data_IF_270044244593
#
_entry.id   IF_270044244593
#
_cell.length_a   1.000
_cell.length_b   1.000
_cell.length_c   1.000
_cell.angle_alpha   90.00
_cell.angle_beta   90.00
_cell.angle_gamma   90.00
#
_symmetry.space_group_name_H-M   'P 1'
#
loop_
_entity.id
_entity.type
_entity.pdbx_description
1 polymer ?
#
# COMPACT_ATOMS: atom_id res chain seq x y z
N UNK A 1 1.58 15.64 25.25
CA UNK A 1 1.65 15.88 23.64
C UNK A 1 2.84 16.60 23.61
N UNK A 2 4.06 16.01 22.65
CA UNK A 2 4.84 16.99 22.19
C UNK A 2 5.12 17.70 21.25
N UNK A 3 6.42 18.43 20.96
CA UNK A 3 6.38 19.49 20.05
C UNK A 3 6.53 18.94 18.70
N UNK A 4 6.79 17.50 18.16
CA UNK A 4 7.31 16.76 17.55
C UNK A 4 5.49 16.23 16.83
N UNK A 5 4.90 15.94 17.52
CA UNK A 5 3.51 15.24 17.64
C UNK A 5 2.97 16.28 17.09
N UNK A 6 3.12 17.56 17.77
CA UNK A 6 2.10 18.70 16.65
C UNK A 6 3.01 19.07 15.24
N UNK A 7 4.10 19.55 15.33
CA UNK A 7 4.64 19.35 13.52
C UNK A 7 4.21 18.25 12.91
N UNK A 8 4.20 16.99 13.26
CA UNK A 8 3.70 15.76 12.22
C UNK A 8 2.79 15.96 12.13
N UNK A 9 1.52 16.44 12.73
CA UNK A 9 0.19 17.02 12.36
C UNK A 9 0.26 17.99 11.31
N UNK A 10 1.03 18.70 10.86
CA UNK A 10 1.59 19.87 9.76
C UNK A 10 2.22 19.17 8.70
N UNK A 11 2.91 18.42 9.04
CA UNK A 11 4.12 18.07 8.11
C UNK A 11 3.07 16.19 7.25
N UNK A 12 1.73 16.64 7.28
CA UNK A 12 1.23 15.04 6.70
C UNK A 12 0.18 15.91 5.73
N UNK A 13 0.58 17.20 5.73
CA UNK A 13 -0.35 17.88 4.08
C UNK A 13 1.10 17.84 3.53
N UNK A 14 0.65 17.67 2.09
CA UNK A 14 1.67 18.28 1.12
C UNK A 14 1.86 19.41 0.87
N UNK A 15 1.13 20.50 0.64
CA UNK A 15 1.26 21.65 0.30
C UNK A 15 1.83 22.51 1.78
N UNK A 16 1.19 22.08 2.65
CA UNK A 16 1.96 22.53 3.93
C UNK A 16 4.33 22.22 4.12
N UNK A 17 3.86 20.50 3.44
CA UNK A 17 5.24 20.58 3.41
C UNK A 17 5.92 21.25 2.70
N UNK A 18 5.87 21.45 1.21
CA UNK A 18 6.16 21.91 0.15
C UNK A 18 6.71 23.85 0.56
N UNK A 19 5.26 24.35 1.42
CA UNK A 19 5.77 25.83 1.44
C UNK A 19 6.46 25.76 2.57
N UNK A 20 6.81 25.02 3.61
CA UNK A 20 7.95 24.67 4.58
C UNK A 20 9.06 24.45 3.93
N UNK A 21 9.27 23.88 2.92
CA UNK A 21 10.35 23.74 2.35
C UNK A 21 11.19 24.69 1.36
N UNK A 22 9.90 25.41 0.62
CA UNK A 22 9.95 27.16 0.19
C UNK A 22 10.84 28.00 1.28
N UNK A 23 9.93 28.14 2.36
CA UNK A 23 10.09 28.82 3.59
C UNK A 23 11.84 28.74 3.86
N UNK A 24 12.48 27.34 4.33
CA UNK A 24 13.81 27.35 4.76
C UNK A 24 14.88 27.53 3.24
N UNK A 25 14.55 27.30 1.67
CA UNK A 25 14.96 27.53 0.60
C UNK A 25 15.20 29.11 0.47
N UNK A 26 14.25 29.88 0.44
CA UNK A 26 14.34 31.69 0.95
C UNK A 26 15.15 32.22 2.00
N UNK A 27 15.75 31.23 2.82
CA UNK A 27 15.82 32.13 4.31
C UNK A 27 17.64 31.58 3.77
N UNK A 28 17.45 30.36 3.62
CA UNK A 28 19.26 29.68 2.80
C UNK A 28 19.25 29.51 1.85
N UNK A 29 19.47 29.12 0.53
CA UNK A 29 19.38 28.39 -0.50
C UNK A 29 20.19 27.79 -0.85
N UNK A 30 21.10 27.97 -0.06
CA UNK A 30 22.58 27.36 -0.72
C UNK A 30 22.54 25.64 -0.13
N UNK A 31 22.31 25.41 0.59
CA UNK A 31 21.53 23.96 1.15
C UNK A 31 21.12 23.40 -0.05
N UNK A 32 19.48 23.97 -0.24
CA UNK A 32 19.25 23.17 -1.32
C UNK A 32 19.85 23.15 -3.20
N UNK A 33 20.29 24.28 -3.37
CA UNK A 33 20.75 24.11 -4.52
C UNK A 33 22.35 23.15 -4.42
N UNK A 34 22.55 23.09 -3.81
CA UNK A 34 24.35 21.75 -3.03
C UNK A 34 23.44 20.26 -3.23
N UNK A 35 22.43 20.22 -2.51
CA UNK A 35 21.84 18.34 -2.30
C UNK A 35 21.38 18.52 -4.02
N UNK A 36 20.46 19.37 -4.58
CA UNK A 36 19.87 18.97 -5.82
C UNK A 36 20.77 19.10 -6.92
N UNK A 37 22.54 19.53 -6.68
CA UNK A 37 23.15 19.66 -7.84
C UNK A 37 23.30 20.84 -8.50
N UNK A 38 22.43 21.41 -8.66
CA UNK A 38 22.04 23.03 -9.31
C UNK A 38 23.00 23.63 -9.75
N UNK A 39 23.31 24.32 -11.20
CA UNK A 39 24.11 24.68 -11.90
C UNK A 39 24.38 26.18 -11.55
N UNK A 40 23.21 26.60 -11.30
CA UNK A 40 22.98 28.30 -10.69
C UNK A 40 22.54 28.34 -9.22
N UNK A 41 22.77 29.15 -8.98
CA UNK A 41 22.37 29.83 -7.76
C UNK A 41 21.12 29.64 -7.36
N UNK A 42 20.04 29.41 -6.51
CA UNK A 42 18.80 29.70 -6.36
C UNK A 42 18.09 31.13 -6.09
N UNK A 43 17.79 31.58 -6.71
CA UNK A 43 17.07 32.97 -6.46
C UNK A 43 15.38 33.59 -6.18
N UNK A 44 14.78 32.45 -6.83
CA UNK A 44 13.38 32.28 -5.77
C UNK A 44 12.68 30.96 -5.91
N UNK A 45 12.17 30.24 -4.90
CA UNK A 45 11.49 29.23 -5.02
C UNK A 45 9.88 29.56 -4.38
N UNK A 46 9.29 29.20 -5.57
CA UNK A 46 7.74 29.06 -5.51
C UNK A 46 6.85 27.89 -5.38
N UNK A 47 5.96 28.25 -4.45
CA UNK A 47 4.73 27.39 -4.62
C UNK A 47 3.88 27.09 -5.59
N UNK A 48 2.85 26.03 -5.55
CA UNK A 48 1.89 25.87 -5.79
C UNK A 48 1.38 27.19 -7.63
N UNK A 49 2.89 26.28 -8.54
CA UNK A 49 2.89 27.11 -9.30
C UNK A 49 1.98 27.10 -10.47
N UNK A 50 1.22 27.80 -11.28
CA UNK A 50 0.04 27.47 -11.78
C UNK A 50 0.68 27.12 -13.47
N UNK A 51 0.37 25.76 -14.05
CA UNK A 51 0.43 25.38 -14.80
C UNK A 51 -0.30 24.11 -15.87
N UNK A 52 -1.08 24.64 -17.01
CA UNK A 52 -2.16 24.41 -17.39
C UNK A 52 -3.06 25.08 -16.79
N UNK A 53 -4.58 24.29 -17.60
CA UNK A 53 -5.70 25.22 -17.38
C UNK A 53 -6.41 25.20 -15.94
N UNK A 54 -5.84 23.84 -14.98
CA UNK A 54 -6.27 24.12 -13.85
C UNK A 54 -5.61 23.27 -12.71
N UNK A 55 -4.40 23.26 -13.24
CA UNK A 55 -3.28 22.57 -12.34
C UNK A 55 -1.96 23.11 -11.98
N UNK A 56 -1.54 23.03 -10.39
CA UNK A 56 -0.35 23.20 -10.13
C UNK A 56 0.59 22.40 -9.71
N UNK A 57 1.76 23.38 -9.58
CA UNK A 57 3.11 22.56 -9.46
C UNK A 57 3.42 22.44 -8.01
N UNK A 58 3.78 21.78 -7.37
CA UNK A 58 3.70 22.12 -5.81
C UNK A 58 5.43 23.19 -5.41
N UNK A 59 6.55 22.80 -6.08
CA UNK A 59 7.66 23.69 -6.01
C UNK A 59 8.24 23.72 -7.47
N UNK A 60 8.71 25.04 -7.65
CA UNK A 60 9.76 25.84 -8.84
C UNK A 60 10.53 26.48 -8.07
N UNK A 61 11.97 26.12 -8.73
CA UNK A 61 13.08 26.95 -8.42
C UNK A 61 13.63 27.45 -9.28
N UNK A 62 14.02 28.40 -9.35
CA UNK A 62 14.18 29.93 -10.18
C UNK A 62 16.12 30.17 -9.92
N UNK A 63 16.92 30.31 -11.48
CA UNK A 63 17.82 30.59 -10.85
C UNK A 63 18.13 31.63 -11.67
N UNK A 64 18.91 32.10 -12.21
CA UNK A 64 19.62 33.41 -12.84
C UNK A 64 18.57 34.24 -13.91
N UNK A 65 18.42 35.52 -13.67
CA UNK A 65 17.22 35.97 -14.96
C UNK A 65 15.89 35.22 -14.29
N UNK A 66 15.95 35.08 -13.50
CA UNK A 66 14.20 34.58 -13.54
C UNK A 66 13.97 32.85 -14.55
N UNK A 67 14.68 32.38 -15.00
CA UNK A 67 14.61 30.85 -15.79
C UNK A 67 14.55 30.06 -14.37
N UNK A 68 13.22 29.18 -14.50
CA UNK A 68 13.13 27.73 -13.83
C UNK A 68 14.58 26.92 -14.39
N UNK A 69 14.86 26.34 -12.89
CA UNK A 69 15.90 25.31 -13.17
C UNK A 69 15.28 23.94 -12.45
N UNK A 70 14.66 23.97 -12.03
CA UNK A 70 14.10 22.86 -10.96
C UNK A 70 13.00 23.02 -11.08
N UNK A 71 11.81 21.70 -11.06
CA UNK A 71 10.69 21.38 -10.43
C UNK A 71 10.68 20.51 -9.35
N UNK A 72 9.94 20.36 -8.38
CA UNK A 72 10.04 19.53 -7.43
C UNK A 72 8.48 19.17 -7.13
N UNK A 73 8.24 17.76 -6.91
CA UNK A 73 6.81 17.19 -6.47
C UNK A 73 7.43 16.22 -5.14
N UNK A 74 6.58 16.72 -4.07
CA UNK A 74 6.62 16.70 -2.51
C UNK A 74 5.49 15.66 -2.33
N UNK A 75 5.78 14.38 -2.40
CA UNK A 75 4.59 13.70 -1.31
C UNK A 75 4.97 12.87 0.25
N UNK A 76 3.84 13.00 0.72
CA UNK A 76 4.11 12.38 1.80
C UNK A 76 3.02 11.28 2.23
N UNK A 77 1.99 11.33 1.74
CA UNK A 77 1.63 9.83 1.83
C UNK A 77 0.49 9.86 0.47
N UNK A 78 0.06 10.02 -0.54
CA UNK A 78 -0.42 10.00 -1.81
C UNK A 78 0.81 9.69 -2.42
N UNK A 79 -0.03 9.01 -3.87
CA UNK A 79 0.71 8.07 -5.11
C UNK A 79 0.34 9.22 -5.95
N UNK A 80 1.72 9.69 -6.80
CA UNK A 80 1.28 10.35 -7.99
C UNK A 80 -0.29 9.46 -8.87
N UNK A 81 -0.99 10.54 -9.19
CA UNK A 81 -2.23 10.60 -10.03
C UNK A 81 -2.73 10.54 -11.42
N UNK A 82 -3.36 10.39 -12.29
CA UNK A 82 -3.64 10.66 -13.47
C UNK A 82 -2.66 11.19 -14.41
N UNK A 83 -1.92 12.22 -14.58
CA UNK A 83 -1.83 13.13 -15.76
C UNK A 83 -0.33 13.66 -15.19
N UNK A 84 -0.55 13.86 -13.83
CA UNK A 84 0.64 14.54 -12.94
C UNK A 84 1.84 14.30 -13.45
N UNK A 85 2.30 13.31 -13.68
CA UNK A 85 3.97 13.03 -14.37
C UNK A 85 4.20 13.43 -15.87
N UNK A 86 3.19 13.46 -16.48
CA UNK A 86 3.29 14.12 -17.91
C UNK A 86 3.15 15.66 -17.55
N UNK A 87 2.63 16.38 -17.18
CA UNK A 87 2.53 17.67 -16.56
C UNK A 87 4.05 18.66 -16.17
N UNK A 88 4.44 17.22 -15.32
CA UNK A 88 5.84 17.99 -14.50
C UNK A 88 6.89 17.82 -15.78
N UNK A 89 7.11 16.74 -16.83
CA UNK A 89 8.02 16.31 -17.70
C UNK A 89 7.30 17.69 -19.02
N UNK A 90 6.23 17.72 -18.99
CA UNK A 90 5.74 19.28 -20.38
C UNK A 90 6.43 20.46 -19.97
N UNK A 91 6.41 20.85 -18.35
CA UNK A 91 7.13 21.72 -17.91
C UNK A 91 8.89 21.76 -18.10
N UNK A 92 9.12 20.46 -17.40
CA UNK A 92 10.67 20.21 -17.25
C UNK A 92 11.27 20.63 -19.05
N UNK A 93 10.30 19.81 -20.06
CA UNK A 93 11.12 19.86 -21.66
C UNK A 93 11.10 21.40 -22.00
N UNK A 94 9.87 22.28 -21.23
CA UNK A 94 10.00 23.36 -22.00
C UNK A 94 10.51 24.45 -21.43
N UNK A 95 11.14 24.50 -20.34
CA UNK A 95 12.08 24.87 -19.65
C UNK A 95 13.44 24.64 -19.14
N UNK A 96 13.93 23.01 -20.03
CA UNK A 96 15.35 22.60 -19.55
C UNK A 96 15.36 22.86 -17.94
N UNK A 97 14.63 22.77 -17.38
CA UNK A 97 14.43 22.19 -15.90
C UNK A 97 14.47 20.93 -15.04
N UNK A 98 15.54 20.56 -14.04
CA UNK A 98 15.79 19.48 -13.68
C UNK A 98 14.39 18.96 -13.04
N UNK A 99 14.18 17.50 -13.10
CA UNK A 99 12.42 17.00 -11.87
C UNK A 99 13.34 16.12 -11.01
N UNK A 100 12.68 16.78 -9.95
CA UNK A 100 12.52 16.04 -8.50
C UNK A 100 11.50 15.46 -8.01
N UNK A 101 11.57 14.09 -7.17
CA UNK A 101 10.71 13.78 -6.69
C UNK A 101 11.14 14.11 -5.19
N UNK A 102 10.54 14.73 -4.12
CA UNK A 102 10.59 14.51 -2.69
C UNK A 102 9.84 13.46 -2.05
N UNK A 103 9.93 12.44 -1.46
CA UNK A 103 8.88 11.73 -0.80
C UNK A 103 9.18 10.46 0.49
N UNK A 104 8.26 10.07 0.79
CA UNK A 104 8.90 9.31 1.79
C UNK A 104 8.68 7.60 1.67
N UNK A 105 9.08 7.51 0.32
CA UNK A 105 8.67 5.91 -0.19
C UNK A 105 9.71 5.39 0.92
N UNK A 106 9.51 3.58 0.98
CA UNK A 106 11.12 3.27 1.28
C UNK A 106 11.80 2.77 0.27
N UNK A 107 12.96 2.42 0.82
CA UNK A 107 14.09 1.66 -0.18
C UNK A 107 13.63 1.05 -1.65
N UNK A 108 13.94 0.49 -2.37
CA UNK A 108 13.61 -0.10 -3.60
C UNK A 108 11.96 -0.10 -4.62
N UNK A 109 11.52 1.25 -4.08
CA UNK A 109 10.19 1.92 -4.64
C UNK A 109 10.81 2.64 -5.99
N UNK A 110 10.08 2.38 -6.76
CA UNK A 110 10.16 2.51 -8.58
C UNK A 110 10.58 4.40 -8.56
N UNK A 111 11.80 4.61 -9.10
CA UNK A 111 11.76 6.12 -9.49
C UNK A 111 11.19 6.44 -10.75
N UNK A 112 9.96 7.41 -11.54
CA UNK A 112 9.99 7.60 -12.95
C UNK A 112 11.24 7.91 -13.77
N UNK A 113 10.94 7.29 -14.82
CA UNK A 113 12.12 7.54 -15.50
C UNK A 113 12.69 9.40 -15.70
N UNK A 114 14.16 9.52 -16.02
CA UNK A 114 14.12 11.48 -15.82
C UNK A 114 14.00 11.80 -14.35
N UNK A 115 13.23 11.03 -13.56
CA UNK A 115 13.09 11.98 -12.24
C UNK A 115 15.03 11.53 -11.28
N UNK A 116 14.74 12.23 -10.29
CA UNK A 116 15.72 12.28 -9.73
C UNK A 116 14.88 12.29 -7.98
N UNK A 117 15.16 11.22 -6.88
CA UNK A 117 14.38 11.11 -5.93
C UNK A 117 14.96 11.44 -5.15
N UNK A 118 14.94 12.03 -3.82
CA UNK A 118 15.50 11.95 -2.80
C UNK A 118 14.29 11.90 -1.54
N UNK A 119 14.39 11.70 -0.13
CA UNK A 119 13.74 11.37 1.12
C UNK A 119 13.53 12.95 1.34
N UNK A 120 12.50 12.69 2.05
CA UNK A 120 12.16 14.25 2.62
C UNK A 120 12.91 14.54 3.84
N UNK A 121 12.99 13.44 4.87
CA UNK A 121 14.31 13.93 5.76
C UNK A 121 15.75 14.32 5.19
N UNK A 122 16.06 13.98 3.70
CA UNK A 122 17.40 14.22 3.38
C UNK A 122 17.43 15.28 3.12
N UNK A 123 16.04 15.99 2.15
CA UNK A 123 16.22 17.39 1.74
C UNK A 123 16.33 18.30 2.93
N UNK A 124 15.51 18.37 4.09
CA UNK A 124 15.30 18.79 5.03
C UNK A 124 16.32 18.85 5.78
N UNK A 125 17.63 17.69 6.02
CA UNK A 125 18.65 17.61 6.82
C UNK A 125 19.85 18.39 6.28
N UNK A 126 19.33 19.10 4.65
CA UNK A 126 20.48 19.41 4.15
C UNK A 126 21.47 21.06 4.70
N UNK A 127 20.13 21.30 5.89
CA UNK A 127 20.19 22.58 6.17
C UNK A 127 20.53 22.63 8.01
N UNK A 128 21.12 21.49 8.21
CA UNK A 128 21.07 21.55 9.49
C UNK A 128 22.95 21.77 10.21
N UNK A 129 23.68 22.22 9.03
CA UNK A 129 24.67 23.31 9.25
C UNK A 129 24.48 25.13 8.91
N UNK A 130 23.50 24.93 8.72
CA UNK A 130 22.87 26.82 8.07
C UNK A 130 23.17 27.57 8.64
N UNK A 131 23.52 28.40 7.90
CA UNK A 131 24.15 29.51 9.19
C UNK A 131 22.96 30.64 9.83
N UNK A 132 22.01 30.30 9.02
CA UNK A 132 20.03 31.31 9.36
C UNK A 132 19.51 30.13 10.59
N UNK A 133 19.77 30.66 11.60
CA UNK A 133 19.83 29.93 12.71
C UNK A 133 18.04 29.96 12.65
N UNK A 134 17.15 30.43 11.86
CA UNK A 134 15.73 29.89 11.77
C UNK A 134 15.87 28.52 11.17
N UNK A 135 16.54 28.78 9.33
CA UNK A 135 16.23 27.63 8.81
C UNK A 135 16.83 26.63 9.33
N UNK A 136 17.81 26.29 10.10
CA UNK A 136 18.49 24.90 11.00
C UNK A 136 17.96 24.95 11.56
N UNK A 137 17.35 25.32 12.76
CA UNK A 137 16.19 24.81 13.50
C UNK A 137 14.87 24.12 12.97
N UNK A 138 14.56 24.61 12.26
CA UNK A 138 12.91 24.48 11.68
C UNK A 138 13.58 23.00 11.01
N UNK A 139 14.36 23.21 9.62
CA UNK A 139 14.72 22.17 9.20
C UNK A 139 14.99 20.42 9.86
N UNK A 140 16.16 20.67 10.71
CA UNK A 140 16.68 19.81 11.38
C UNK A 140 15.13 19.67 12.21
N UNK A 141 14.00 20.14 13.08
CA UNK A 141 13.34 19.38 13.56
C UNK A 141 12.24 18.43 12.55
N UNK A 142 11.98 19.32 11.48
CA UNK A 142 11.45 18.46 10.41
C UNK A 142 12.07 17.49 9.81
N UNK A 143 13.33 17.42 9.74
CA UNK A 143 14.15 16.30 9.21
C UNK A 143 13.48 14.83 10.33
N UNK A 144 14.34 15.17 11.68
CA UNK A 144 13.96 14.46 12.55
C UNK A 144 12.66 13.45 12.32
N UNK A 145 11.36 14.30 12.59
CA UNK A 145 10.22 13.74 12.30
C UNK A 145 10.07 12.64 10.80
N UNK A 146 10.39 13.05 10.10
CA UNK A 146 10.48 12.64 8.39
C UNK A 146 11.01 11.00 9.07
N UNK A 147 12.76 11.19 9.29
CA UNK A 147 13.26 10.21 9.71
C UNK A 147 12.69 9.35 10.50
N UNK A 148 12.05 9.85 11.77
CA UNK A 148 11.07 8.41 12.32
C UNK A 148 9.89 7.97 11.91
N UNK A 149 8.97 8.74 11.01
CA UNK A 149 8.30 8.10 9.93
C UNK A 149 8.84 6.99 9.08
N UNK A 150 9.95 7.56 8.63
CA UNK A 150 11.10 5.98 7.59
C UNK A 150 11.27 5.19 8.40
N UNK A 151 11.77 5.19 9.74
CA UNK A 151 12.12 4.65 10.31
C UNK A 151 11.19 3.41 11.14
N UNK A 152 9.74 3.96 11.28
CA UNK A 152 8.03 3.37 11.51
C UNK A 152 8.00 2.61 10.48
N UNK A 153 8.09 3.03 9.25
CA UNK A 153 7.49 2.06 8.28
C UNK A 153 8.82 0.86 7.89
N UNK A 154 9.66 0.67 8.52
CA UNK A 154 10.39 -0.51 8.46
C UNK A 154 10.23 -1.61 9.82
N UNK A 155 9.28 -0.82 10.86
CA UNK A 155 8.98 -1.23 11.79
C UNK A 155 7.98 -2.33 11.93
N UNK A 156 7.18 -2.43 13.49
CA UNK A 156 6.14 -3.77 13.64
C UNK A 156 4.77 -2.51 12.89
N UNK A 157 4.33 -3.01 12.48
CA UNK A 157 3.07 -1.95 11.47
C UNK A 157 1.90 -1.13 13.13
N UNK A 158 1.66 -1.60 14.31
CA UNK A 158 1.00 -1.07 15.36
C UNK A 158 1.84 0.19 15.96
N UNK A 159 1.25 1.42 15.51
CA UNK A 159 1.73 2.47 16.31
C UNK A 159 2.60 3.49 15.59
N UNK A 160 2.72 2.94 14.21
CA UNK A 160 2.91 3.81 12.96
C UNK A 160 2.20 4.92 12.85
N UNK A 161 2.78 6.08 12.39
CA UNK A 161 2.02 7.57 12.15
C UNK A 161 0.96 7.15 10.89
N UNK A 162 -0.05 7.82 10.55
CA UNK A 162 -0.73 7.70 9.58
C UNK A 162 -1.23 7.91 8.09
N UNK A 163 0.68 8.78 7.94
CA UNK A 163 1.22 9.14 7.41
C UNK A 163 2.03 7.83 6.54
N UNK A 164 2.60 6.96 7.23
CA UNK A 164 2.56 6.04 7.26
C UNK A 164 2.33 4.44 6.23
N UNK A 165 1.38 4.42 6.90
CA UNK A 165 0.48 3.13 6.48
C UNK A 165 0.45 3.07 4.54
N UNK A 166 0.02 4.17 4.04
CA UNK A 166 -0.03 4.16 2.36
C UNK A 166 1.33 4.14 2.18
N UNK A 167 2.49 4.59 2.12
CA UNK A 167 3.92 3.99 1.72
C UNK A 167 4.52 2.61 2.10
N UNK A 168 3.56 2.11 3.44
CA UNK A 168 4.25 0.80 3.45
C UNK A 168 2.98 -0.13 2.59
N UNK A 169 1.74 0.25 2.60
CA UNK A 169 1.09 -1.00 1.72
C UNK A 169 2.14 -0.57 0.36
N UNK A 170 2.18 0.17 -0.29
CA UNK A 170 3.10 0.38 -1.08
C UNK A 170 3.76 -0.54 -1.30
N UNK A 171 5.06 -0.42 -0.69
CA UNK A 171 5.84 -1.28 -0.65
C UNK A 171 5.81 -2.44 -0.73
N UNK A 172 4.87 -3.35 -0.16
CA UNK A 172 4.56 -4.62 0.40
C UNK A 172 3.73 -4.87 -1.05
N UNK A 173 2.75 -3.89 -1.89
CA UNK A 173 1.97 -4.17 -3.09
C UNK A 173 3.33 -4.06 -4.30
N UNK A 174 4.14 -3.19 -4.17
CA UNK A 174 5.73 -3.58 -4.94
C UNK A 174 6.10 -4.83 -5.02
N UNK A 175 6.87 -4.95 -3.81
CA UNK A 175 7.59 -6.22 -3.68
C UNK A 175 6.88 -7.67 -4.03
N UNK A 176 5.41 -7.80 -3.92
CA UNK A 176 4.34 -8.71 -4.03
C UNK A 176 4.75 -8.82 -6.19
N UNK A 177 4.31 -7.78 -6.31
CA UNK A 177 4.71 -7.48 -7.69
C UNK A 177 5.70 -7.88 -8.59
N UNK A 178 6.76 -7.24 -7.76
CA UNK A 178 8.19 -7.98 -8.40
C UNK A 178 8.19 -9.23 -8.25
N UNK A 179 7.63 -10.19 -7.19
CA UNK A 179 7.26 -11.92 -7.30
C UNK A 179 6.41 -12.24 -8.29
N UNK A 180 6.13 -11.43 -9.42
CA UNK A 180 4.09 -12.09 -10.34
C UNK A 180 3.56 -11.94 -9.68
N UNK A 181 2.86 -11.29 -8.53
CA UNK A 181 1.63 -11.21 -8.37
C UNK A 181 1.28 -10.27 -8.69
N UNK A 182 -0.17 -9.77 -8.81
CA UNK A 182 -0.97 -8.39 -8.81
C UNK A 182 -1.32 -7.86 -7.64
N UNK A 183 -1.49 -6.84 -7.24
CA UNK A 183 -1.23 -6.22 -6.49
C UNK A 183 -1.33 -4.81 -6.28
N UNK A 184 -2.26 -4.13 -5.42
CA UNK A 184 -2.55 -2.85 -5.07
C UNK A 184 -2.79 -2.23 -4.19
N UNK A 185 -1.58 -1.71 -3.37
CA UNK A 185 -2.87 -0.38 -2.46
C UNK A 185 -3.37 0.43 -2.73
N UNK A 186 -4.57 0.91 -1.94
CA UNK A 186 -6.02 1.58 -1.74
C UNK A 186 -6.19 2.17 -0.69
N UNK A 187 -7.11 2.85 -0.74
CA UNK A 187 -8.36 3.35 0.35
C UNK A 187 -9.34 2.60 -0.04
N UNK A 188 -10.23 2.48 1.52
CA UNK A 188 -11.29 2.09 1.45
C UNK A 188 -11.84 3.41 1.47
N UNK A 189 -13.71 3.64 1.73
CA UNK A 189 -14.67 4.43 1.04
C UNK A 189 -14.19 5.09 2.20
N UNK A 190 -13.58 4.75 3.55
CA UNK A 190 -14.02 6.16 4.65
C UNK A 190 -11.80 6.16 4.60
N UNK A 191 -11.24 5.70 3.67
CA UNK A 191 -9.53 6.53 3.71
C UNK A 191 -9.26 5.68 4.20
N UNK A 192 -9.78 4.62 4.73
CA UNK A 192 -8.72 3.58 5.53
C UNK A 192 -7.30 2.74 4.79
N UNK A 193 -6.32 2.56 4.78
CA UNK A 193 -5.21 1.84 4.34
C UNK A 193 -5.90 0.65 3.99
N UNK A 194 -5.84 0.16 2.59
CA UNK A 194 -6.01 -1.46 2.01
C UNK A 194 -5.11 -1.86 0.92
N UNK A 195 -5.03 -3.01 0.93
CA UNK A 195 -4.43 -3.76 -0.05
C UNK A 195 -4.89 -4.91 -0.51
N UNK A 196 -5.32 -5.09 -2.11
CA UNK A 196 -5.79 -6.15 -2.16
C UNK A 196 -4.70 -7.53 -3.00
N UNK A 197 -4.26 -8.42 -3.46
CA UNK A 197 -3.43 -9.25 -4.23
C UNK A 197 -3.81 -10.17 -4.64
N UNK A 198 -3.58 -10.66 -5.83
CA UNK A 198 -3.79 -11.85 -6.77
C UNK A 198 -2.93 -12.46 -7.16
N UNK A 199 -3.91 -13.90 -7.42
CA UNK A 199 -2.66 -14.49 -8.02
C UNK A 199 -3.88 -15.28 -9.05
N UNK A 200 -3.39 -15.78 -10.18
CA UNK A 200 -3.99 -16.77 -11.31
C UNK A 200 -5.17 -17.65 -10.34
N UNK A 201 -6.13 -18.11 -10.56
CA UNK A 201 -6.35 -19.76 -10.41
C UNK A 201 -6.29 -20.72 -10.42
N UNK A 202 -5.48 -21.81 -10.15
CA UNK A 202 -5.47 -22.96 -10.53
C UNK A 202 -6.41 -24.00 -11.70
N UNK A 203 -7.40 -23.39 -11.80
CA UNK A 203 -8.36 -24.14 -13.06
C UNK A 203 -8.05 -23.63 -14.29
N UNK A 204 -7.76 -22.52 -14.12
CA UNK A 204 -7.14 -21.83 -16.16
C UNK A 204 -8.28 -21.04 -16.38
N UNK A 205 -9.40 -20.65 -15.58
CA UNK A 205 -10.26 -20.17 -16.16
C UNK A 205 -9.62 -18.81 -16.24
N UNK A 206 -10.05 -17.67 -17.34
CA UNK A 206 -9.99 -17.14 -17.69
C UNK A 206 -10.57 -15.62 -16.47
N UNK A 207 -9.93 -14.91 -16.12
CA UNK A 207 -10.47 -13.28 -15.01
C UNK A 207 -10.92 -14.20 -13.60
N UNK A 208 -10.98 -15.24 -13.63
CA UNK A 208 -10.61 -16.22 -11.33
C UNK A 208 -9.48 -15.58 -11.35
N UNK A 209 -9.12 -15.51 -10.03
CA UNK A 209 -8.44 -14.97 -9.46
C UNK A 209 -8.28 -15.86 -7.65
N UNK A 210 -7.09 -16.29 -7.32
CA UNK A 210 -7.32 -15.88 -5.77
C UNK A 210 -7.13 -14.68 -4.88
N UNK A 211 -7.76 -14.43 -4.26
CA UNK A 211 -7.26 -13.25 -3.51
C UNK A 211 -7.17 -13.12 -1.74
N UNK A 212 -6.37 -11.85 -1.81
CA UNK A 212 -5.97 -11.61 -0.66
C UNK A 212 -6.63 -10.33 -0.62
N UNK A 213 -7.43 -9.61 0.49
CA UNK A 213 -7.83 -8.24 1.07
C UNK A 213 -7.84 -7.96 2.01
N UNK A 214 -6.87 -7.00 2.24
CA UNK A 214 -6.37 -6.62 3.77
C UNK A 214 -7.15 -5.44 3.99
N UNK A 215 -7.90 -4.71 5.35
CA UNK A 215 -8.57 -3.83 5.35
C UNK A 215 -7.94 -2.96 6.71
N UNK A 216 -7.17 -1.88 6.86
CA UNK A 216 -6.84 -0.93 8.11
C UNK A 216 -8.49 -0.90 8.92
N UNK A 217 -8.78 -1.22 9.81
CA UNK A 217 -10.07 -0.54 9.90
C UNK A 217 -10.08 0.34 10.38
N UNK A 218 -8.99 1.04 11.12
CA UNK A 218 -8.65 2.71 12.03
C UNK A 218 -7.22 2.52 11.85
N UNK A 219 -6.95 3.87 11.02
CA UNK A 219 -5.53 3.69 10.86
C UNK A 219 -5.27 4.87 12.44
N UNK A 220 -6.43 5.41 12.95
CA UNK A 220 -6.05 6.46 14.19
C UNK A 220 -5.88 5.27 15.60
N UNK A 221 -6.07 4.24 15.60
CA UNK A 221 -6.34 3.37 16.78
C UNK A 221 -5.37 1.97 16.00
N UNK A 222 -4.00 2.13 16.40
CA UNK A 222 -3.12 1.53 16.40
C UNK A 222 -3.10 -0.37 16.65
N UNK A 223 -3.99 0.07 17.95
CA UNK A 223 -4.36 -1.93 18.27
C UNK A 223 -5.31 -2.07 17.82
N UNK A 224 -5.79 -1.37 16.84
CA UNK A 224 -7.66 -2.04 16.20
C UNK A 224 -6.75 -3.57 15.59
N UNK A 225 -6.98 -4.47 15.43
CA UNK A 225 -7.00 -5.81 14.65
C UNK A 225 -7.75 -5.10 12.91
N UNK A 226 -6.99 -5.43 12.22
CA UNK A 226 -7.47 -5.56 10.59
C UNK A 226 -8.10 -6.39 9.57
N UNK A 227 -8.75 -6.47 9.03
CA UNK A 227 -9.60 -7.09 8.21
C UNK A 227 -8.38 -7.20 7.08
N UNK A 228 -8.49 -9.06 7.11
CA UNK A 228 -8.17 -10.13 6.52
C UNK A 228 -8.99 -10.69 5.68
N UNK A 229 -9.01 -10.64 4.33
CA UNK A 229 -9.63 -11.61 3.51
C UNK A 229 -9.07 -12.76 2.71
N UNK A 230 -9.69 -13.24 2.56
CA UNK A 230 -9.05 -14.55 1.91
C UNK A 230 -9.84 -15.56 1.03
N UNK A 231 -9.63 -15.84 -0.49
CA UNK A 231 -11.01 -16.02 -1.38
C UNK A 231 -10.46 -16.13 -2.61
N UNK A 232 -11.36 -16.05 -3.34
CA UNK A 232 -11.51 -15.96 -5.16
C UNK A 232 -12.30 -14.37 -5.67
N UNK A 233 -11.76 -14.43 -6.40
CA UNK A 233 -12.01 -12.86 -7.52
C UNK A 233 -12.28 -13.41 -8.91
N UNK A 234 -13.59 -12.86 -9.51
CA UNK A 234 -13.43 -13.05 -10.90
C UNK A 234 -13.99 -11.76 -11.51
N UNK A 235 -13.45 -11.69 -12.59
CA UNK A 235 -13.51 -10.73 -13.32
C UNK A 235 -13.74 -10.83 -14.76
N UNK A 236 -14.69 -10.99 -15.48
CA UNK A 236 -14.96 -11.07 -16.92
C UNK A 236 -15.86 -9.60 -17.34
N UNK A 237 -15.03 -8.46 -17.27
CA UNK A 237 -15.99 -7.07 -17.45
C UNK A 237 -17.06 -6.99 -17.29
N UNK A 238 -17.96 -6.95 -18.58
CA UNK A 238 -19.22 -6.72 -18.45
C UNK A 238 -20.40 -8.29 -18.53
N UNK A 239 -19.46 -9.18 -18.73
CA UNK A 239 -20.52 -10.44 -18.02
C UNK A 239 -20.45 -10.62 -16.50
N UNK A 240 -21.56 -9.36 -15.85
CA UNK A 240 -21.20 -9.83 -14.10
C UNK A 240 -22.36 -11.09 -13.75
N UNK A 241 -22.85 -11.15 -14.32
CA UNK A 241 -23.57 -13.11 -13.84
C UNK A 241 -22.68 -13.89 -13.71
N UNK A 242 -22.26 -13.98 -15.13
CA UNK A 242 -21.13 -15.36 -15.47
C UNK A 242 -20.23 -15.33 -14.36
N UNK A 243 -19.77 -13.95 -14.35
CA UNK A 243 -18.26 -13.94 -13.33
C UNK A 243 -18.73 -14.04 -11.75
N UNK A 244 -19.93 -13.92 -11.22
CA UNK A 244 -20.93 -14.46 -9.91
C UNK A 244 -20.72 -15.49 -9.51
N UNK A 245 -21.35 -16.69 -10.85
CA UNK A 245 -21.64 -17.93 -10.81
C UNK A 245 -20.37 -18.47 -10.56
N UNK A 246 -19.35 -17.94 -11.31
CA UNK A 246 -17.75 -18.32 -11.73
C UNK A 246 -17.18 -18.90 -10.34
N UNK A 247 -17.59 -17.24 -9.90
CA UNK A 247 -16.93 -17.29 -8.37
C UNK A 247 -17.41 -17.77 -7.40
N UNK A 248 -19.11 -18.28 -7.12
CA UNK A 248 -19.38 -19.09 -6.72
C UNK A 248 -18.87 -20.22 -6.22
N UNK A 249 -19.01 -21.00 -7.50
CA UNK A 249 -18.39 -22.43 -7.81
C UNK A 249 -17.42 -22.49 -7.17
N UNK A 250 -16.23 -21.41 -7.41
CA UNK A 250 -14.85 -21.74 -6.67
C UNK A 250 -14.98 -21.28 -5.23
N UNK A 251 -15.59 -20.33 -5.15
CA UNK A 251 -15.37 -20.48 -3.69
C UNK A 251 -16.10 -21.37 -2.85
N UNK A 252 -16.80 -22.30 -3.62
CA UNK A 252 -17.86 -23.49 -2.78
C UNK A 252 -16.68 -24.86 -2.32
N UNK A 253 -16.42 -24.87 -4.05
CA UNK A 253 -14.99 -25.70 -4.05
C UNK A 253 -13.39 -25.48 -3.03
N UNK A 254 -13.33 -24.04 -2.77
CA UNK A 254 -12.33 -23.76 -1.62
C UNK A 254 -12.75 -23.77 -0.27
N UNK A 255 -13.91 -23.70 0.09
CA UNK A 255 -14.78 -23.15 1.54
C UNK A 255 -14.15 -24.25 2.70
N UNK A 256 -14.09 -25.78 2.12
CA UNK A 256 -13.51 -26.47 3.03
C UNK A 256 -11.75 -25.80 3.58
N UNK A 257 -10.97 -25.34 2.75
CA UNK A 257 -9.57 -25.16 2.86
C UNK A 257 -10.02 -23.58 4.13
N UNK A 258 -11.07 -23.13 4.16
CA UNK A 258 -11.27 -21.20 4.43
C UNK A 258 -11.72 -21.34 5.74
N UNK A 259 -11.19 -22.16 6.45
CA UNK A 259 -10.80 -22.14 8.49
C UNK A 259 -9.38 -21.61 8.99
N UNK A 260 -9.63 -21.16 10.21
CA UNK A 260 -8.39 -20.64 10.68
C UNK A 260 -7.05 -21.79 11.14
N UNK A 261 -7.37 -22.83 11.92
CA UNK A 261 -6.67 -24.23 12.11
C UNK A 261 -5.52 -24.59 10.46
N UNK A 262 -6.64 -24.69 9.30
CA UNK A 262 -5.63 -25.22 8.53
C UNK A 262 -4.74 -24.09 7.28
N UNK A 263 -5.28 -22.97 7.44
CA UNK A 263 -4.60 -21.75 7.57
C UNK A 263 -2.99 -21.36 8.25
N UNK A 264 -3.27 -21.78 9.37
CA UNK A 264 -2.79 -21.38 10.70
C UNK A 264 -1.35 -22.45 10.52
N UNK A 265 -2.00 -24.12 10.17
CA UNK A 265 -0.56 -25.05 9.80
C UNK A 265 -0.01 -24.83 9.07
N UNK A 266 -0.72 -24.40 7.56
CA UNK A 266 0.21 -24.34 6.34
C UNK A 266 0.71 -23.36 6.03
N UNK A 267 0.42 -21.79 6.82
CA UNK A 267 1.59 -20.69 7.01
C UNK A 267 3.16 -21.17 7.81
N UNK A 268 2.77 -21.65 8.94
CA UNK A 268 3.60 -22.28 10.02
C UNK A 268 4.61 -23.08 8.99
N UNK A 269 4.14 -23.98 8.10
CA UNK A 269 4.83 -25.28 7.10
C UNK A 269 5.31 -24.24 6.13
N UNK A 270 5.25 -23.35 5.59
CA UNK A 270 5.47 -22.71 4.31
C UNK A 270 6.12 -21.69 4.95
N UNK A 271 6.41 -20.82 6.14
CA UNK A 271 7.26 -19.59 6.74
C UNK A 271 8.05 -20.51 7.69
N UNK A 272 9.06 -19.70 7.93
CA UNK A 272 10.45 -19.78 8.86
C UNK A 272 9.68 -18.97 10.14
N UNK A 273 8.59 -18.34 10.07
CA UNK A 273 8.16 -17.25 11.52
C UNK A 273 6.55 -17.91 11.84
N UNK A 274 6.10 -17.84 13.12
CA UNK A 274 5.22 -17.95 13.45
C UNK A 274 3.38 -17.09 12.77
N UNK A 275 3.33 -17.12 11.61
CA UNK A 275 2.95 -15.69 11.33
C UNK A 275 1.34 -15.88 11.20
N UNK A 276 1.28 -17.51 11.28
CA UNK A 276 -0.09 -18.01 11.21
C UNK A 276 -0.83 -17.24 12.77
N UNK A 277 -0.13 -17.46 13.62
CA UNK A 277 -0.54 -16.90 15.10
C UNK A 277 -1.43 -15.55 14.80
N UNK A 278 -0.65 -14.47 14.03
CA UNK A 278 -1.16 -13.25 14.32
C UNK A 278 -2.58 -13.56 13.43
N UNK A 279 -3.32 -13.98 13.12
CA UNK A 279 -4.45 -14.05 12.75
C UNK A 279 -5.44 -14.85 13.71
N UNK A 280 -6.57 -14.67 13.38
CA UNK A 280 -7.52 -14.94 14.75
C UNK A 280 -9.06 -14.79 13.70
N UNK A 281 -9.94 -15.23 14.01
CA UNK A 281 -11.70 -15.28 13.82
C UNK A 281 -12.29 -16.72 13.02
N UNK A 282 -12.74 -16.78 15.00
CA UNK A 282 -13.35 -18.69 14.64
C UNK A 282 -14.38 -18.93 13.88
N UNK A 283 -15.01 -17.67 12.98
CA UNK A 283 -16.12 -18.46 11.99
C UNK A 283 -15.94 -17.23 11.27
N UNK A 284 -15.08 -17.47 10.24
CA UNK A 284 -14.78 -16.69 9.15
C UNK A 284 -15.16 -16.34 7.81
N UNK A 285 -16.52 -17.48 7.85
CA UNK A 285 -17.71 -16.96 7.02
C UNK A 285 -19.17 -17.42 7.71
N UNK A 286 -20.43 -16.80 7.02
CA UNK A 286 -21.62 -16.75 7.67
C UNK A 286 -21.71 -17.76 7.51
N UNK A 287 -22.80 -18.84 8.71
CA UNK A 287 -23.54 -20.04 8.95
C UNK A 287 -25.19 -19.44 8.58
N UNK A 288 -25.72 -19.16 7.75
CA UNK A 288 -27.42 -18.85 7.46
C UNK A 288 -27.83 -20.15 7.73
N UNK A 289 -29.05 -20.32 8.86
CA UNK A 289 -30.30 -21.27 8.49
C UNK A 289 -30.58 -21.72 7.01
N UNK A 290 -31.15 -22.38 6.65
CA UNK A 290 -31.42 -23.19 5.96
C UNK A 290 -30.88 -22.52 4.33
N UNK A 291 -29.06 -23.06 4.78
CA UNK A 291 -28.06 -22.54 3.65
C UNK A 291 -28.50 -22.63 2.58
N UNK A 292 -28.81 -24.16 2.05
CA UNK A 292 -28.87 -24.61 0.71
C UNK A 292 -30.37 -23.67 -0.42
N UNK A 293 -30.89 -23.85 0.83
CA UNK A 293 -32.48 -22.28 0.44
C UNK A 293 -31.86 -20.94 -0.10
N UNK A 294 -31.11 -20.64 0.60
CA UNK A 294 -30.41 -19.03 0.38
C UNK A 294 -29.61 -19.27 -0.66
N UNK A 295 -28.63 -20.00 -0.58
CA UNK A 295 -27.22 -20.36 -2.21
C UNK A 295 -28.58 -20.56 -3.32
N UNK A 296 -29.92 -20.97 -3.37
CA UNK A 296 -30.33 -21.62 -4.62
C UNK A 296 -31.11 -20.29 -4.87
N UNK A 297 -31.89 -19.72 -4.09
CA UNK A 297 -32.18 -17.77 -4.30
C UNK A 297 -31.52 -17.75 -4.51
N UNK A 298 -29.81 -16.59 -4.14
CA UNK A 298 -28.93 -16.09 -4.24
C UNK A 298 -28.80 -15.90 -5.45
N UNK A 299 -28.49 -17.31 -6.34
CA UNK A 299 -28.24 -18.03 -7.48
C UNK A 299 -29.31 -17.47 -8.60
N UNK A 300 -30.66 -17.53 -8.53
CA UNK A 300 -31.78 -17.44 -9.05
C UNK A 300 -31.99 -15.68 -8.90
N UNK A 301 -31.71 -14.92 -8.29
CA UNK A 301 -31.04 -13.40 -7.64
C UNK A 301 -30.39 -12.62 -9.29
N UNK A 302 -28.95 -13.50 -9.21
CA UNK A 302 -27.68 -13.34 -9.82
C UNK A 302 -28.45 -13.52 -11.36
N UNK A 303 -29.27 -14.58 -11.94
CA UNK A 303 -29.62 -14.39 -13.42
C UNK A 303 -30.74 -13.43 -13.43
N UNK A 304 -31.42 -13.30 -12.75
CA UNK A 304 -32.31 -11.92 -12.65
C UNK A 304 -31.80 -10.74 -13.19
N UNK A 305 -30.99 -10.10 -12.15
CA UNK A 305 -30.11 -9.31 -12.15
C UNK A 305 -29.43 -9.25 -13.69
N UNK A 306 -29.09 -10.35 -13.78
CA UNK A 306 -27.71 -9.95 -15.40
C UNK A 306 -26.61 -8.91 -14.50
N UNK A 307 -26.52 -7.73 -15.52
CA UNK A 307 -25.20 -6.72 -14.94
C UNK A 307 -26.17 -5.72 -13.43
N UNK A 308 -26.96 -5.98 -13.03
CA UNK A 308 -27.56 -5.14 -12.31
C UNK A 308 -27.06 -5.54 -11.17
N UNK A 309 -27.38 -4.61 -10.15
CA UNK A 309 -26.91 -5.15 -8.70
C UNK A 309 -27.51 -6.70 -7.57
N UNK A 310 -27.07 -7.11 -6.99
CA UNK A 310 -27.36 -8.62 -6.33
C UNK A 310 -27.14 -8.05 -4.94
N UNK A 311 -28.30 -9.30 -4.17
CA UNK A 311 -27.99 -9.03 -2.75
C UNK A 311 -26.65 -9.36 -2.40
N UNK A 312 -26.69 -9.76 -0.59
CA UNK A 312 -25.42 -10.26 -0.22
C UNK A 312 -25.28 -11.79 -0.27
N UNK A 313 -23.95 -12.00 -0.44
CA UNK A 313 -24.34 -13.22 -0.76
C UNK A 313 -24.37 -14.11 0.74
N UNK A 314 -24.58 -15.43 0.73
CA UNK A 314 -25.32 -15.94 2.16
C UNK A 314 -24.04 -16.25 2.69
N UNK A 315 -23.50 -16.67 2.44
CA UNK A 315 -21.98 -17.54 3.05
C UNK A 315 -20.79 -16.89 2.91
N UNK A 316 -19.82 -16.13 1.74
CA UNK A 316 -19.25 -15.83 2.03
C UNK A 316 -19.02 -14.13 2.38
N UNK A 317 -18.14 -13.11 2.25
CA UNK A 317 -17.85 -11.63 2.68
C UNK A 317 -17.79 -11.33 1.33
N UNK A 318 -17.99 -10.04 0.10
CA UNK A 318 -18.49 -10.58 -0.83
C UNK A 318 -18.27 -8.70 -1.27
N UNK A 319 -17.59 -8.93 -2.33
CA UNK A 319 -17.57 -7.32 -3.23
C UNK A 319 -18.79 -7.42 -4.62
N UNK A 320 -19.76 -7.32 -4.81
CA UNK A 320 -20.46 -7.17 -5.53
C UNK A 320 -21.04 -8.88 -6.34
N UNK A 321 -20.22 -9.80 -5.80
CA UNK A 321 -20.69 -11.17 -5.83
C UNK A 321 -19.54 -11.42 -6.71
N UNK A 322 -19.10 -10.34 -7.30
CA UNK A 322 -17.62 -11.34 -8.30
C UNK A 322 -16.68 -11.31 -7.15
N UNK A 323 -15.93 -11.03 -5.87
CA UNK A 323 -14.95 -11.24 -5.06
C UNK A 323 -16.09 -11.94 -3.96
N UNK A 324 -15.57 -13.35 -3.55
CA UNK A 324 -16.28 -14.08 -2.35
C UNK A 324 -15.26 -14.84 -1.55
N UNK A 325 -14.74 -14.13 -0.29
CA UNK A 325 -14.18 -14.14 0.43
C UNK A 325 -14.83 -14.75 1.93
N UNK A 326 -13.73 -15.45 2.63
CA UNK A 326 -13.92 -15.99 4.27
C UNK A 326 -13.01 -14.25 4.60
N UNK A 327 -13.51 -14.23 6.18
CA UNK A 327 -13.14 -13.17 6.85
C UNK A 327 -12.03 -13.55 8.39
N UNK A 328 -10.89 -12.95 8.04
CA UNK A 328 -10.07 -13.45 9.24
C UNK A 328 -9.61 -11.99 9.85
N UNK A 329 -9.10 -11.79 11.34
CA UNK A 329 -8.50 -10.58 11.78
C UNK A 329 -7.24 -10.91 11.92
N UNK A 330 -6.19 -9.79 11.63
CA UNK A 330 -4.96 -9.64 12.09
C UNK A 330 -4.39 -8.93 12.62
N UNK A 331 -3.67 -9.09 14.04
CA UNK A 331 -3.33 -8.33 15.17
C UNK A 331 -1.93 -7.51 14.14
N UNK A 332 -2.02 -6.50 14.46
CA UNK A 332 -0.63 -5.54 13.80
C UNK A 332 0.56 -5.54 14.87
N UNK A 333 0.34 -5.40 15.56
CA UNK A 333 1.30 -5.34 17.01
C UNK A 333 2.72 -5.48 16.74
N UNK A 334 3.33 -6.95 16.24
CA UNK A 334 4.28 -7.44 16.24
C UNK A 334 4.59 -7.44 14.66
N UNK A 335 3.53 -7.12 13.78
CA UNK A 335 3.93 -7.77 12.39
C UNK A 335 4.45 -6.18 11.79
N UNK A 336 5.49 -6.57 10.82
CA UNK A 336 6.44 -5.66 10.13
C UNK A 336 5.50 -5.70 8.50
N UNK A 337 5.95 -4.22 7.46
CA UNK A 337 5.18 -4.79 6.53
C UNK A 337 6.09 -5.80 5.97
N UNK A 338 7.22 -6.55 6.09
CA UNK A 338 7.69 -7.55 5.35
C UNK A 338 7.03 -8.99 5.54
N UNK A 339 6.76 -8.98 6.89
CA UNK A 339 5.80 -9.76 7.91
C UNK A 339 4.35 -10.02 6.83
N UNK A 340 3.84 -9.37 6.65
CA UNK A 340 2.31 -8.89 5.96
C UNK A 340 2.76 -9.80 4.24
N UNK A 341 3.77 -8.90 3.86
CA UNK A 341 4.36 -9.45 2.47
C UNK A 341 4.17 -11.04 2.39
N UNK A 342 5.12 -11.50 3.39
CA UNK A 342 5.19 -13.16 3.12
C UNK A 342 4.29 -13.39 3.91
N UNK A 343 2.80 -12.82 4.90
CA UNK A 343 2.11 -13.49 5.03
C UNK A 343 0.37 -13.51 3.77
N UNK A 344 0.91 -12.57 3.18
CA UNK A 344 0.21 -12.69 1.67
C UNK A 344 -0.05 -13.36 0.27
N UNK A 345 1.66 -13.74 0.25
CA UNK A 345 2.49 -14.20 -0.33
C UNK A 345 2.09 -16.03 -0.35
N UNK A 346 2.51 -16.43 1.28
CA UNK A 346 2.24 -17.88 1.46
C UNK A 346 0.75 -18.12 1.60
N UNK A 347 -0.03 -17.24 1.90
CA UNK A 347 -1.51 -17.21 2.01
C UNK A 347 -1.89 -17.93 0.02
N UNK A 348 -1.89 -16.93 -0.79
CA UNK A 348 -2.00 -16.86 -1.90
C UNK A 348 -1.12 -18.61 -2.42
N UNK A 349 -0.49 -18.96 -1.98
CA UNK A 349 0.20 -20.16 -2.00
C UNK A 349 -0.72 -21.31 -1.77
N UNK A 350 -0.68 -21.19 -0.63
CA UNK A 350 -2.03 -21.84 0.50
C UNK A 350 -3.39 -22.48 -0.34
N UNK A 351 -3.64 -21.28 -0.69
CA UNK A 351 -4.31 -21.29 -1.45
C UNK A 351 -5.06 -22.13 -2.89
N UNK A 352 -3.80 -22.34 -3.69
CA UNK A 352 -4.05 -22.38 -4.62
C UNK A 352 -2.98 -24.25 -4.56
N UNK A 353 -3.12 -24.39 -3.52
CA UNK A 353 -2.37 -25.67 -2.96
C UNK A 353 -3.39 -26.96 -2.40
N UNK A 354 -4.35 -25.80 -1.88
CA UNK A 354 -6.22 -26.32 -1.32
C UNK A 354 -7.19 -26.36 -2.68
N UNK A 355 -6.78 -25.75 -4.11
CA UNK A 355 -7.34 -25.62 -5.19
C UNK A 355 -6.97 -27.39 -5.92
N UNK A 356 -5.85 -27.82 -5.75
CA UNK A 356 -5.25 -28.77 -6.22
C UNK A 356 -5.34 -30.32 -5.76
N UNK A 357 -6.36 -29.74 -4.16
CA UNK A 357 -6.84 -30.96 -3.34
C UNK A 357 -5.28 -31.40 -2.64
N UNK A 358 -4.07 -30.71 -2.39
CA UNK A 358 -3.23 -31.17 -1.67
C UNK A 358 -3.81 -30.77 -0.08
N UNK A 359 -3.23 -31.61 0.93
CA UNK A 359 -3.68 -31.46 2.43
C UNK A 359 -2.69 -30.79 3.09
N UNK A 360 -2.85 -29.06 3.94
CA UNK A 360 -1.35 -28.86 4.84
C UNK A 360 -0.78 -30.07 5.28
N UNK A 361 0.24 -30.11 4.84
CA UNK A 361 1.58 -31.28 5.43
C UNK A 361 1.67 -30.99 6.87
N UNK A 362 1.54 -31.77 7.52
CA UNK A 362 1.64 -31.37 9.09
C UNK A 362 3.02 -32.40 9.42
N UNK A 363 3.98 -32.10 8.88
CA UNK A 363 5.24 -32.33 9.73
C UNK A 363 5.90 -33.34 8.64
N UNK A 364 6.71 -33.16 7.82
CA UNK A 364 8.46 -33.67 7.52
C UNK A 364 9.21 -33.07 8.43
N UNK A 365 9.03 -33.31 10.23
CA UNK A 365 10.24 -33.21 10.93
C UNK A 365 11.33 -34.04 9.80
N UNK A 366 12.57 -33.82 9.34
CA UNK A 366 13.53 -34.07 8.95
C UNK A 366 14.27 -34.59 10.24
N UNK A 367 14.12 -35.90 10.26
CA UNK A 367 14.46 -36.95 11.04
C UNK A 367 16.16 -36.94 10.31
N UNK A 368 16.98 -35.98 11.49
CA UNK A 368 18.64 -35.73 11.61
C UNK A 368 19.27 -37.16 12.03
N UNK A 369 18.82 -38.18 11.20
CA UNK A 369 20.05 -39.22 11.84
C UNK A 369 21.26 -38.45 12.62
N UNK A 370 22.17 -38.78 13.65
CA UNK A 370 23.10 -37.91 13.99
C UNK A 370 24.08 -39.26 13.45
N UNK A 371 24.98 -39.27 12.36
CA UNK A 371 26.00 -39.55 11.68
C UNK A 371 27.18 -40.13 13.31
N UNK A 372 26.83 -40.88 13.69
CA UNK A 372 27.75 -41.60 14.56
C UNK A 372 29.23 -42.36 13.33
N UNK A 373 30.46 -41.72 13.95
CA UNK A 373 31.98 -41.95 13.79
C UNK A 373 31.73 -43.97 12.81
#
# INVERSE_FOLDING_TARGET
MTAHHFLGRVLIHEVDTASLLAFVARRDPEPLCRILRLREPIREVRVEVPFGKRNRLDLVVYGEGGHPTAVLEVKVAATEHGDQLTRYQEFADQHGAAMFLIDLELPGSKVPPGWTRFSLAEVFECWADSLDDTARVFSTAIAEVFRGWQEQGVGPLAGISAAMYPVVMRSIATGLASDGRRAFASATSAGQPALVAYAPHPSGIEGAHLCVNLRCQDKSQSDKSWVYRIGVHVDKGHDRADARRTAHRLAAELEPALNLADLTTALEAITNKPLGSTLSGANPMKQPRNREDRLRNWLTEVDAAGNGRVGRHPVFHHDDGRRLTAQFYLGPELVTGADLRELIDSTLRYLARACQGEQPDAGATQDVRPSHN
#
